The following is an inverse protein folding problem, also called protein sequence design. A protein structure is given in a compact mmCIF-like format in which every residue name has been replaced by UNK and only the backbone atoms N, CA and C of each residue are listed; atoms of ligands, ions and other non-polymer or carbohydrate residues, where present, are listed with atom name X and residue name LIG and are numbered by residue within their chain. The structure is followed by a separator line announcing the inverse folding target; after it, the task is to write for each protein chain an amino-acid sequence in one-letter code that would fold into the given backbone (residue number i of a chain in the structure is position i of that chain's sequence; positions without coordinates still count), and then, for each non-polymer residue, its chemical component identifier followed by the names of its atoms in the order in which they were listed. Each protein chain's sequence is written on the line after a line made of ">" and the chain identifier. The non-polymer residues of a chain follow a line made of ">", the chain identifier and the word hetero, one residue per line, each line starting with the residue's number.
data_IF_949299112262
#
_entry.id   IF_949299112262
#
_cell.length_a   1.000
_cell.length_b   1.000
_cell.length_c   1.000
_cell.angle_alpha   90.00
_cell.angle_beta   90.00
_cell.angle_gamma   90.00
#
_symmetry.space_group_name_H-M   'P 1'
#
loop_
_entity.id
_entity.type
_entity.pdbx_description
1 polymer ?
#
# COMPACT_ATOMS: atom_id res chain seq x y z
N UNK A 1 11.89 -18.85 9.05
CA UNK A 1 10.55 -17.93 9.22
C UNK A 1 9.84 -18.56 7.78
N UNK A 2 8.97 -18.90 8.17
CA UNK A 2 7.93 -18.55 6.62
C UNK A 2 7.34 -17.84 6.68
N UNK A 3 6.91 -16.70 5.51
CA UNK A 3 6.05 -16.12 5.21
C UNK A 3 4.78 -16.50 4.53
N UNK A 4 3.68 -16.11 4.47
CA UNK A 4 2.49 -16.16 4.30
C UNK A 4 1.63 -14.82 4.28
N UNK A 5 1.04 -15.17 3.10
CA UNK A 5 -0.44 -13.53 2.68
C UNK A 5 -1.55 -13.69 3.64
N UNK A 6 -1.75 -12.75 4.29
CA UNK A 6 -2.97 -12.36 5.22
C UNK A 6 -3.76 -11.49 4.45
N UNK A 7 -5.25 -11.30 4.34
CA UNK A 7 -6.11 -10.10 4.00
C UNK A 7 -6.91 -9.76 5.40
N UNK A 8 -6.36 -8.06 5.62
CA UNK A 8 -6.90 -7.53 6.65
C UNK A 8 -8.14 -6.49 6.30
N UNK A 9 -9.09 -6.46 6.74
CA UNK A 9 -10.42 -5.25 6.58
C UNK A 9 -10.20 -4.10 7.03
N UNK A 10 -8.99 -4.16 7.85
CA UNK A 10 -8.45 -2.17 9.06
C UNK A 10 -7.05 -2.76 9.09
N UNK A 11 -6.68 -1.63 9.76
CA UNK A 11 -5.10 -1.47 10.47
C UNK A 11 -5.26 -2.12 11.90
N UNK A 12 -4.02 -2.98 12.01
CA UNK A 12 -3.67 -3.24 13.62
C UNK A 12 -2.90 -3.25 13.82
N UNK A 13 -2.36 -3.31 15.23
CA UNK A 13 -1.65 -3.33 15.86
C UNK A 13 -1.33 -4.30 16.79
N UNK A 14 -0.40 -5.01 16.98
CA UNK A 14 -0.59 -6.10 17.85
C UNK A 14 0.89 -6.31 18.75
N UNK A 15 0.89 -6.59 19.62
CA UNK A 15 1.96 -6.65 20.97
C UNK A 15 2.84 -8.12 20.79
N UNK A 16 3.57 -8.66 19.73
CA UNK A 16 3.88 -10.21 19.94
C UNK A 16 4.73 -10.46 21.18
N UNK A 17 5.51 -9.38 21.68
CA UNK A 17 6.32 -9.30 23.33
C UNK A 17 5.72 -7.84 23.57
N UNK A 18 6.26 -7.91 25.24
CA UNK A 18 5.77 -6.70 25.82
C UNK A 18 6.62 -5.08 24.96
N UNK A 19 7.67 -5.24 24.17
CA UNK A 19 8.22 -4.60 23.60
C UNK A 19 8.24 -4.22 22.40
N UNK A 20 7.69 -4.77 21.59
CA UNK A 20 8.12 -4.71 19.82
C UNK A 20 6.38 -4.94 19.56
N UNK A 21 5.61 -3.46 19.29
CA UNK A 21 3.97 -3.50 18.41
C UNK A 21 4.89 -3.67 17.24
N UNK A 22 4.08 -4.38 16.40
CA UNK A 22 3.63 -4.75 14.83
C UNK A 22 2.71 -4.27 14.48
N UNK A 23 2.61 -2.79 13.44
CA UNK A 23 1.38 -2.32 12.73
C UNK A 23 1.15 -3.25 11.57
N UNK A 24 -0.02 -3.32 10.89
CA UNK A 24 -0.34 -4.73 9.96
C UNK A 24 -1.41 -3.16 8.98
N UNK A 25 -1.11 -3.24 7.99
CA UNK A 25 -2.00 -2.33 7.28
C UNK A 25 -3.04 -3.28 7.24
N UNK A 26 -4.41 -2.12 6.48
CA UNK A 26 -5.65 -2.87 5.82
C UNK A 26 -5.12 -3.73 4.30
N UNK A 27 -5.60 -4.55 3.53
CA UNK A 27 -5.46 -5.10 2.44
C UNK A 27 -4.67 -6.17 2.65
N UNK A 28 -4.16 -6.49 1.25
CA UNK A 28 -3.38 -7.93 0.83
C UNK A 28 -1.83 -7.31 1.64
N UNK A 29 -1.43 -8.71 2.54
CA UNK A 29 0.28 -8.06 3.16
C UNK A 29 0.47 -9.74 3.24
N UNK A 30 2.07 -9.44 2.99
CA UNK A 30 3.21 -10.63 3.42
C UNK A 30 3.29 -10.30 4.65
N UNK A 31 3.23 -11.57 5.72
CA UNK A 31 3.78 -11.27 6.81
C UNK A 31 4.29 -12.70 7.29
N UNK A 32 5.23 -12.72 8.46
CA UNK A 32 5.51 -13.67 9.07
C UNK A 32 4.35 -14.88 9.86
N UNK A 33 4.78 -15.93 10.04
CA UNK A 33 3.74 -17.07 10.31
C UNK A 33 3.53 -16.90 11.51
N UNK A 34 4.69 -16.61 12.46
CA UNK A 34 3.90 -16.44 13.88
C UNK A 34 3.39 -14.93 14.00
N UNK A 35 3.25 -13.93 12.99
CA UNK A 35 2.16 -12.44 13.08
C UNK A 35 0.51 -13.48 12.63
N UNK A 36 0.94 -13.86 11.89
CA UNK A 36 -0.48 -14.42 11.45
C UNK A 36 -1.19 -15.50 12.11
N UNK A 37 -0.15 -16.26 12.80
CA UNK A 37 -0.64 -17.46 13.94
C UNK A 37 -1.47 -16.51 14.86
N UNK A 38 -1.04 -15.21 15.51
CA UNK A 38 -1.54 -14.61 16.90
C UNK A 38 -3.29 -14.64 16.63
N UNK A 39 -3.72 -14.62 17.64
CA UNK A 39 -4.99 -14.50 17.93
C UNK A 39 -5.90 -13.25 17.45
N UNK A 40 -5.24 -12.20 17.46
CA UNK A 40 -6.08 -11.12 16.84
C UNK A 40 -5.74 -11.13 15.34
N UNK A 41 -5.06 -11.30 14.53
CA UNK A 41 -4.95 -11.18 13.50
C UNK A 41 -5.94 -12.13 13.08
N UNK A 42 -5.77 -13.63 13.19
CA UNK A 42 -6.56 -14.55 12.36
C UNK A 42 -8.36 -14.17 12.83
N UNK A 43 -8.12 -13.69 14.27
CA UNK A 43 -9.95 -13.02 14.64
C UNK A 43 -10.22 -11.97 13.21
N UNK A 44 -9.36 -10.88 12.68
CA UNK A 44 -9.75 -10.30 11.69
C UNK A 44 -8.72 -10.31 10.27
N UNK A 45 -8.39 -11.13 10.36
CA UNK A 45 -8.39 -12.02 8.97
C UNK A 45 -9.15 -12.48 8.24
N UNK A 46 -9.29 -12.03 6.52
CA UNK A 46 -10.60 -12.37 5.67
C UNK A 46 -9.73 -13.64 4.82
N UNK A 47 -10.84 -14.14 4.52
CA UNK A 47 -10.25 -15.37 3.37
C UNK A 47 -9.60 -14.82 2.09
N UNK A 48 -8.75 -15.44 1.94
CA UNK A 48 -8.40 -14.42 0.43
C UNK A 48 -8.60 -15.08 -1.11
N UNK A 49 -9.27 -14.02 -1.26
CA UNK A 49 -10.53 -14.33 -2.73
C UNK A 49 -9.75 -14.03 -3.83
N UNK A 50 -10.08 -14.42 -5.36
CA UNK A 50 -9.61 -13.81 -6.32
C UNK A 50 -9.58 -12.55 -6.54
N UNK A 51 -10.97 -12.38 -5.91
CA UNK A 51 -11.35 -10.52 -5.83
C UNK A 51 -10.62 -10.38 -5.15
N UNK A 52 -9.86 -10.19 -4.03
CA UNK A 52 -9.42 -9.37 -2.65
C UNK A 52 -7.76 -9.42 -3.51
N UNK A 53 -7.39 -10.01 -4.37
CA UNK A 53 -6.17 -9.81 -4.94
C UNK A 53 -6.00 -9.18 -6.15
N UNK A 54 -7.09 -9.08 -6.89
CA UNK A 54 -7.63 -8.32 -8.09
C UNK A 54 -7.63 -6.62 -7.63
N UNK A 55 -8.39 -6.55 -6.08
CA UNK A 55 -8.23 -5.25 -5.74
C UNK A 55 -6.79 -4.77 -5.19
N UNK A 56 -6.44 -5.42 -4.54
CA UNK A 56 -5.27 -5.36 -4.00
C UNK A 56 -4.27 -4.66 -4.98
N UNK A 57 -3.96 -5.24 -6.52
CA UNK A 57 -3.24 -4.85 -7.80
C UNK A 57 -3.90 -3.68 -8.36
N UNK A 58 -5.52 -3.70 -8.10
CA UNK A 58 -5.73 -2.49 -8.50
C UNK A 58 -5.71 -1.32 -8.06
N UNK A 59 -5.41 -1.35 -6.81
CA UNK A 59 -5.24 -0.27 -5.97
C UNK A 59 -3.60 0.04 -6.26
N UNK A 60 -2.88 -0.80 -6.00
CA UNK A 60 -1.52 -0.38 -6.36
C UNK A 60 -1.13 0.05 -7.85
N UNK A 61 -2.16 -0.28 -8.89
CA UNK A 61 -1.62 0.31 -10.11
C UNK A 61 -2.68 2.12 -10.07
N UNK A 62 -3.75 2.19 -9.25
CA UNK A 62 -4.77 3.57 -8.96
C UNK A 62 -3.46 4.63 -8.52
N UNK A 63 -2.61 4.24 -7.15
CA UNK A 63 -0.90 4.64 -6.61
C UNK A 63 -0.20 4.96 -8.01
N UNK A 64 -0.14 4.12 -8.47
CA UNK A 64 0.79 4.27 -9.61
C UNK A 64 0.66 5.38 -10.87
N UNK A 65 -0.53 5.55 -11.35
CA UNK A 65 -1.16 5.88 -12.52
C UNK A 65 -1.15 7.26 -11.16
N UNK A 66 -1.48 7.44 -9.91
CA UNK A 66 -1.35 8.97 -9.63
C UNK A 66 -0.30 9.37 -9.34
N UNK A 67 0.61 8.94 -8.91
CA UNK A 67 2.42 8.90 -8.74
C UNK A 67 2.40 9.95 -10.02
N UNK A 68 2.70 8.72 -11.85
CA UNK A 68 3.03 9.35 -12.97
C UNK A 68 2.15 10.85 -13.35
N UNK A 69 1.25 10.55 -12.73
CA UNK A 69 0.02 11.61 -13.31
C UNK A 69 0.50 13.36 -12.61
N UNK A 70 1.29 13.20 -11.38
CA UNK A 70 1.61 14.07 -10.72
C UNK A 70 3.07 14.62 -11.24
N UNK A 71 3.78 13.39 -11.49
CA UNK A 71 5.00 13.97 -12.02
C UNK A 71 4.89 14.42 -13.47
N UNK A 72 3.52 14.14 -14.28
CA UNK A 72 3.81 14.35 -15.50
C UNK A 72 3.09 16.10 -15.83
N UNK A 73 2.18 16.60 -14.47
CA UNK A 73 1.56 17.63 -14.03
C UNK A 73 3.04 18.62 -13.53
N UNK A 74 4.04 18.14 -12.82
CA UNK A 74 5.46 18.98 -12.48
C UNK A 74 5.56 19.11 -13.87
N UNK A 75 6.11 17.90 -14.71
CA UNK A 75 6.75 18.31 -16.41
C UNK A 75 6.06 19.12 -17.13
N UNK A 76 4.96 19.44 -17.10
CA UNK A 76 3.68 20.63 -17.84
C UNK A 76 4.32 21.58 -16.86
N UNK A 77 4.58 21.94 -15.80
CA UNK A 77 4.20 23.17 -15.40
C UNK A 77 5.67 23.74 -15.50
N UNK A 78 6.73 22.75 -15.66
CA UNK A 78 8.40 23.27 -15.90
C UNK A 78 8.71 23.97 -17.86
N UNK A 79 7.79 22.73 -18.48
CA UNK A 79 7.80 23.00 -20.02
C UNK A 79 7.16 24.31 -19.88
N UNK A 80 6.04 24.91 -19.59
CA UNK A 80 5.08 26.25 -19.42
C UNK A 80 5.75 27.54 -18.88
N UNK A 81 6.57 27.07 -17.54
CA UNK A 81 7.48 28.37 -17.54
C UNK A 81 8.76 28.75 -18.74
N UNK A 82 9.04 27.37 -19.68
CA UNK A 82 9.88 27.47 -19.89
C UNK A 82 9.42 28.55 -21.68
N UNK A 83 8.15 27.69 -21.77
CA UNK A 83 7.55 28.62 -22.91
C UNK A 83 7.78 29.96 -22.41
N UNK A 84 6.78 30.51 -21.18
CA UNK A 84 6.90 31.67 -21.15
C UNK A 84 8.27 33.06 -20.71
N UNK A 85 9.28 32.07 -20.46
CA UNK A 85 10.52 32.60 -20.13
C UNK A 85 10.84 32.97 -21.44
N UNK A 86 10.95 32.51 -22.47
CA UNK A 86 11.54 32.09 -23.75
C UNK A 86 10.72 33.01 -24.84
N UNK A 87 9.25 33.42 -24.48
CA UNK A 87 8.13 34.33 -25.53
C UNK A 87 8.76 35.60 -24.59
N UNK A 88 8.89 36.22 -23.49
CA UNK A 88 9.40 36.82 -22.82
C UNK A 88 10.69 37.83 -23.39
N UNK A 89 11.50 36.89 -24.28
CA UNK A 89 13.14 37.61 -24.68
C UNK A 89 12.83 37.71 -26.33
#
# INVERSE_FOLDING_TARGET
>A
MSKVQILLSKDLLIHLSAEDPVELKSGLQEVEQDIADHWYVKAHSQPITSDAVKDDAHKKEVESLKAELAAAQKTIADLQKQIEDTKAK
#
